data_IF_837972345521
#
_entry.id   IF_837972345521
#
_cell.length_a   1.000
_cell.length_b   1.000
_cell.length_c   1.000
_cell.angle_alpha   90.00
_cell.angle_beta   90.00
_cell.angle_gamma   90.00
#
_symmetry.space_group_name_H-M   'P 1'
#
loop_
_entity.id
_entity.type
_entity.pdbx_description
1 polymer ?
#
# COMPACT_ATOMS: atom_id res chain seq x y z
N UNK A 1 -5.17 -18.82 2.47
CA UNK A 1 -5.28 -18.87 3.32
C UNK A 1 -4.89 -18.05 4.38
N UNK A 2 -5.78 -17.27 5.64
CA UNK A 2 -5.77 -16.65 6.05
C UNK A 2 -5.66 -16.91 7.54
N UNK A 3 -4.48 -17.78 7.69
CA UNK A 3 -4.51 -18.69 9.10
C UNK A 3 -3.60 -17.90 9.95
N UNK A 4 -3.71 -17.27 10.76
CA UNK A 4 -3.03 -16.93 11.96
C UNK A 4 -2.01 -17.94 13.03
N UNK A 5 -2.90 -19.19 13.09
CA UNK A 5 -2.34 -20.44 13.70
C UNK A 5 -2.27 -21.63 12.93
N UNK A 6 -1.15 -22.53 13.77
CA UNK A 6 -0.72 -23.42 13.50
C UNK A 6 -2.19 -24.35 12.71
N UNK A 7 -3.39 -24.27 13.82
CA UNK A 7 -4.34 -25.34 14.20
C UNK A 7 -5.27 -24.47 12.78
N UNK A 8 -5.43 -23.20 12.73
CA UNK A 8 -6.14 -22.86 11.22
C UNK A 8 -5.89 -22.96 10.20
N UNK A 9 -4.22 -23.71 9.96
CA UNK A 9 -3.71 -24.00 8.57
C UNK A 9 -3.71 -25.38 8.67
N UNK A 10 -4.41 -26.25 9.37
CA UNK A 10 -4.58 -27.47 9.39
C UNK A 10 -6.01 -28.00 9.44
N UNK A 11 -6.99 -27.42 9.80
CA UNK A 11 -8.43 -27.56 9.46
C UNK A 11 -9.00 -26.59 8.05
N UNK A 12 -7.63 -26.25 7.89
CA UNK A 12 -8.17 -25.09 6.42
C UNK A 12 -7.61 -26.39 5.33
N UNK A 13 -6.25 -27.16 5.85
CA UNK A 13 -5.80 -27.88 4.90
C UNK A 13 -6.92 -29.42 4.29
N UNK A 14 -7.66 -29.91 6.07
CA UNK A 14 -8.36 -31.01 5.80
C UNK A 14 -9.57 -30.47 4.70
N UNK A 15 -9.74 -29.25 5.18
CA UNK A 15 -11.18 -28.13 4.31
C UNK A 15 -10.69 -28.37 3.18
N UNK A 16 -9.62 -27.78 2.06
CA UNK A 16 -9.01 -28.19 0.88
C UNK A 16 -9.02 -29.24 0.66
N UNK A 17 -8.36 -30.47 1.29
CA UNK A 17 -8.86 -32.02 0.39
C UNK A 17 -9.86 -32.82 0.54
N UNK A 18 -10.67 -32.59 1.56
CA UNK A 18 -12.18 -33.04 1.56
C UNK A 18 -13.03 -32.22 0.77
N UNK A 19 -12.89 -31.61 -0.51
CA UNK A 19 -13.57 -31.22 -1.37
C UNK A 19 -14.52 -31.74 -1.97
N UNK A 20 -15.41 -32.11 -2.83
CA UNK A 20 -15.77 -32.93 -3.87
C UNK A 20 -15.07 -33.58 -4.57
N UNK A 21 -14.32 -32.83 -5.53
CA UNK A 21 -13.61 -32.98 -6.88
C UNK A 21 -12.33 -33.44 -6.09
N UNK A 22 -12.16 -34.86 -6.86
CA UNK A 22 -10.51 -35.46 -6.37
C UNK A 22 -9.92 -34.70 -7.39
N UNK A 23 -10.01 -34.50 -8.36
CA UNK A 23 -8.88 -32.88 -9.18
C UNK A 23 -8.20 -31.83 -8.46
N UNK A 24 -9.38 -31.63 -7.80
CA UNK A 24 -9.16 -30.35 -7.11
C UNK A 24 -8.11 -30.76 -5.63
N UNK A 25 -8.09 -31.91 -5.28
CA UNK A 25 -7.76 -31.93 -4.12
C UNK A 25 -5.93 -32.49 -4.82
N UNK A 26 -5.61 -33.09 -6.11
CA UNK A 26 -4.22 -33.50 -6.32
C UNK A 26 -3.82 -32.47 -6.72
N UNK A 27 -5.17 -31.14 -7.37
CA UNK A 27 -3.80 -29.68 -7.38
C UNK A 27 -3.67 -28.86 -6.79
N UNK A 28 -4.42 -29.12 -5.59
CA UNK A 28 -3.93 -28.47 -4.14
C UNK A 28 -2.85 -28.71 -3.80
N UNK A 29 -2.79 -30.25 -3.86
CA UNK A 29 -1.50 -30.59 -3.07
C UNK A 29 0.00 -30.09 -3.56
N UNK A 30 0.69 -29.84 -4.59
CA UNK A 30 1.44 -28.71 -4.56
C UNK A 30 2.07 -27.68 -3.90
N UNK A 31 0.42 -26.78 -3.58
CA UNK A 31 0.64 -25.55 -3.57
C UNK A 31 0.67 -25.52 -2.07
N UNK A 32 0.21 -26.66 -1.40
CA UNK A 32 -0.27 -26.93 0.22
C UNK A 32 1.73 -27.18 0.57
N UNK A 33 2.63 -27.88 -0.06
CA UNK A 33 3.95 -27.75 -0.28
C UNK A 33 5.00 -26.42 0.48
N UNK A 34 4.08 -25.57 -0.81
CA UNK A 34 4.77 -23.89 -0.33
C UNK A 34 3.83 -23.28 0.58
N UNK A 35 3.39 -23.78 1.31
CA UNK A 35 2.03 -23.05 2.58
C UNK A 35 2.85 -21.84 3.22
N UNK A 36 4.21 -21.79 3.42
CA UNK A 36 4.99 -20.92 3.88
C UNK A 36 5.12 -20.14 3.15
N UNK A 37 5.49 -20.17 1.95
CA UNK A 37 5.47 -18.91 0.67
C UNK A 37 4.66 -18.05 1.14
N UNK A 38 3.49 -18.45 1.42
CA UNK A 38 1.80 -17.70 0.89
C UNK A 38 0.63 -17.08 2.09
N UNK A 39 0.60 -18.54 3.50
CA UNK A 39 0.11 -18.20 4.66
C UNK A 39 0.75 -17.39 5.55
N UNK A 40 -0.10 -16.67 6.23
CA UNK A 40 0.07 -15.35 6.77
C UNK A 40 0.91 -15.75 8.10
N UNK A 41 0.30 -17.05 8.85
CA UNK A 41 1.59 -17.72 9.89
C UNK A 41 2.64 -17.06 9.65
N UNK A 42 3.58 -17.88 8.51
CA UNK A 42 4.74 -17.77 8.24
C UNK A 42 5.40 -16.81 7.52
N UNK A 43 4.50 -15.49 6.68
CA UNK A 43 4.79 -14.68 6.11
C UNK A 43 4.45 -12.64 7.20
N UNK A 44 4.58 -13.47 8.20
CA UNK A 44 4.16 -12.33 9.01
C UNK A 44 4.66 -11.33 9.84
N UNK A 45 6.60 -11.89 9.42
CA UNK A 45 7.54 -10.83 9.47
C UNK A 45 7.54 -10.33 8.10
N UNK A 46 6.79 -10.52 7.19
CA UNK A 46 7.46 -9.96 5.67
C UNK A 46 6.65 -8.68 5.44
N UNK A 47 7.26 -7.87 5.08
CA UNK A 47 6.64 -6.19 4.95
C UNK A 47 5.75 -6.42 3.29
N UNK A 48 4.34 -6.70 3.58
CA UNK A 48 3.56 -6.87 2.69
C UNK A 48 2.99 -5.43 2.14
N UNK A 49 2.91 -4.63 3.02
CA UNK A 49 2.34 -3.37 3.11
C UNK A 49 0.74 -2.86 3.25
N UNK A 50 0.19 -4.30 3.54
CA UNK A 50 -1.54 -4.47 3.67
C UNK A 50 -1.69 -5.50 2.15
N UNK A 51 -0.92 -5.46 1.29
CA UNK A 51 -0.84 -6.18 0.41
C UNK A 51 -0.62 -7.94 0.23
N UNK A 52 -1.64 -8.86 0.58
CA UNK A 52 -1.77 -10.07 1.29
C UNK A 52 -2.80 -10.61 0.48
N UNK A 53 -2.68 -10.48 -0.56
CA UNK A 53 -3.72 -11.05 -1.61
C UNK A 53 -3.28 -10.76 -3.05
N UNK A 54 -3.71 -11.52 -4.14
CA UNK A 54 -3.31 -11.31 -5.59
C UNK A 54 -3.73 -10.02 -6.54
N UNK A 55 -4.08 -8.83 -5.40
CA UNK A 55 -4.49 -7.97 -6.09
C UNK A 55 -3.78 -7.18 -6.88
N UNK A 56 -2.40 -7.05 -6.97
CA UNK A 56 -1.69 -6.16 -7.77
C UNK A 56 -1.87 -7.42 -9.22
N UNK A 57 -2.01 -8.72 -8.94
CA UNK A 57 -1.46 -9.38 -10.24
C UNK A 57 -3.06 -9.71 -11.01
N UNK A 58 -4.05 -9.63 -10.35
CA UNK A 58 -4.94 -9.28 -10.74
C UNK A 58 -5.91 -7.93 -11.31
N UNK A 59 -4.88 -6.88 -10.77
CA UNK A 59 -5.17 -5.77 -11.47
C UNK A 59 -4.17 -5.37 -12.69
N UNK A 60 -3.21 -6.03 -12.52
CA UNK A 60 -2.18 -5.43 -13.74
C UNK A 60 -2.61 -6.49 -15.00
N UNK A 61 -3.33 -8.01 -14.76
CA UNK A 61 -3.91 -8.79 -15.84
C UNK A 61 -5.04 -8.36 -16.23
N UNK A 62 -5.77 -7.14 -15.63
CA UNK A 62 -7.22 -6.74 -16.14
C UNK A 62 -6.79 -5.10 -16.92
N UNK A 63 -5.72 -4.63 -16.44
CA UNK A 63 -4.80 -3.20 -17.16
C UNK A 63 -4.78 -4.23 -18.41
N UNK A 64 -3.50 -5.41 -18.73
CA UNK A 64 -3.20 -5.90 -20.10
C UNK A 64 -4.29 -6.08 -20.81
N UNK A 65 -5.29 -6.14 -20.38
CA UNK A 65 -6.07 -7.43 -21.04
C UNK A 65 -7.44 -6.26 -21.46
N UNK A 66 -7.77 -5.43 -20.45
CA UNK A 66 -8.80 -4.64 -20.75
C UNK A 66 -7.78 -3.54 -21.71
N UNK A 67 -7.21 -2.73 -21.36
CA UNK A 67 -6.98 -1.16 -21.64
C UNK A 67 -5.67 -1.99 -22.96
N UNK A 68 -4.68 -2.92 -22.56
CA UNK A 68 -3.84 -3.02 -23.21
C UNK A 68 -4.24 -3.42 -24.88
N UNK A 69 -4.49 -4.75 -24.74
CA UNK A 69 -4.71 -5.42 -25.52
C UNK A 69 -6.23 -5.49 -26.36
N UNK A 70 -6.99 -4.38 -25.23
CA UNK A 70 -8.09 -3.71 -26.00
C UNK A 70 -9.58 -5.69 -25.95
N UNK A 71 -8.67 -6.27 -24.85
CA UNK A 71 -9.20 -8.04 -24.99
C UNK A 71 -9.65 -8.51 -26.49
N UNK A 72 -8.79 -8.20 -27.38
CA UNK A 72 -8.16 -8.97 -29.15
C UNK A 72 -7.47 -10.23 -28.45
N UNK A 73 -7.86 -11.19 -29.42
CA UNK A 73 -7.29 -12.53 -29.19
C UNK A 73 -6.02 -12.95 -30.03
N UNK A 74 -5.70 -11.75 -30.72
CA UNK A 74 -4.87 -12.54 -32.13
C UNK A 74 -4.02 -10.94 -32.53
N UNK A 75 -3.01 -10.62 -31.75
CA UNK A 75 -1.83 -10.03 -31.52
C UNK A 75 -0.40 -10.60 -32.37
N UNK A 76 0.29 -9.75 -33.30
CA UNK A 76 1.26 -10.59 -33.69
C UNK A 76 2.05 -10.15 -32.71
N UNK A 77 3.42 -10.66 -32.84
CA UNK A 77 4.45 -10.45 -31.35
C UNK A 77 4.87 -9.04 -31.60
N UNK A 78 4.68 -8.76 -33.20
CA UNK A 78 5.74 -6.92 -33.45
C UNK A 78 4.52 -6.44 -32.45
N UNK A 79 2.74 -6.40 -33.63
CA UNK A 79 2.13 -5.72 -32.89
C UNK A 79 1.90 -6.02 -30.89
N UNK A 80 2.27 -6.93 -30.47
CA UNK A 80 2.33 -7.09 -29.19
C UNK A 80 3.00 -5.72 -28.36
N UNK A 81 4.40 -5.74 -29.00
CA UNK A 81 5.70 -5.28 -28.14
C UNK A 81 5.12 -3.21 -28.97
N UNK A 82 4.46 -3.42 -29.96
CA UNK A 82 4.00 -1.96 -29.86
C UNK A 82 2.92 -1.52 -29.03
N UNK A 83 2.31 -2.18 -28.73
CA UNK A 83 0.98 -2.10 -27.74
C UNK A 83 1.88 -1.81 -26.14
N UNK A 84 2.82 -2.47 -25.90
CA UNK A 84 2.98 -2.36 -24.43
C UNK A 84 4.08 -1.51 -24.37
N UNK A 85 4.63 -1.44 -25.68
CA UNK A 85 5.67 -0.10 -25.41
C UNK A 85 5.02 1.63 -25.41
N UNK A 86 3.92 1.17 -26.19
CA UNK A 86 2.86 2.26 -26.76
C UNK A 86 1.93 3.30 -25.29
N UNK A 87 0.84 1.72 -25.27
CA UNK A 87 -0.46 2.12 -24.93
C UNK A 87 -0.19 1.96 -23.37
N UNK A 88 0.50 0.71 -22.83
CA UNK A 88 0.90 0.59 -21.20
C UNK A 88 1.97 1.58 -20.78
N UNK A 89 2.97 1.84 -21.62
CA UNK A 89 3.78 3.23 -20.96
C UNK A 89 2.96 4.73 -20.85
N UNK A 90 2.02 5.06 -22.02
CA UNK A 90 1.15 5.82 -21.61
C UNK A 90 -0.15 5.48 -20.47
N UNK A 91 -0.54 4.64 -20.76
CA UNK A 91 -1.09 4.24 -19.43
C UNK A 91 -0.77 4.63 -17.82
N UNK A 92 0.40 4.43 -18.00
CA UNK A 92 0.90 4.59 -16.57
C UNK A 92 1.66 5.72 -16.35
N UNK A 93 1.74 6.64 -17.39
CA UNK A 93 2.06 7.99 -17.25
C UNK A 93 0.98 8.86 -17.01
N UNK A 94 -0.43 8.82 -17.45
CA UNK A 94 -1.37 9.04 -17.45
C UNK A 94 -2.40 9.00 -15.94
N UNK A 95 -1.59 7.43 -15.68
CA UNK A 95 -1.65 7.31 -13.86
C UNK A 95 -0.84 7.87 -12.91
N UNK A 96 -0.26 7.87 -13.18
CA UNK A 96 0.73 8.56 -12.17
C UNK A 96 0.69 10.77 -12.34
N UNK A 97 0.07 10.70 -13.44
CA UNK A 97 0.11 12.58 -13.39
C UNK A 97 -1.46 12.58 -13.05
N UNK A 98 -2.01 11.23 -13.01
CA UNK A 98 -3.85 11.89 -11.88
C UNK A 98 -3.39 11.70 -10.64
N UNK A 99 -2.48 10.68 -10.01
CA UNK A 99 -1.85 11.20 -8.62
C UNK A 99 -1.22 12.43 -8.41
N UNK A 100 -0.28 12.87 -9.03
CA UNK A 100 0.89 13.87 -9.39
C UNK A 100 -0.10 15.29 -9.60
N UNK A 101 -1.20 15.45 -10.19
CA UNK A 101 -1.84 16.46 -10.35
C UNK A 101 -3.11 16.60 -9.32
N UNK A 102 -3.40 15.59 -8.49
CA UNK A 102 -4.25 15.49 -7.58
C UNK A 102 -5.79 15.34 -7.77
N UNK A 103 -6.07 14.65 -9.13
CA UNK A 103 -7.46 14.41 -9.89
C UNK A 103 -7.63 13.33 -9.29
N UNK A 104 -7.16 12.46 -8.41
CA UNK A 104 -7.97 11.67 -7.28
C UNK A 104 -7.81 12.24 -5.23
N UNK A 105 -8.58 12.21 -5.33
CA UNK A 105 -8.82 12.72 -4.02
C UNK A 105 -8.43 11.63 -2.71
N UNK A 106 -8.35 10.43 -3.46
CA UNK A 106 -8.63 9.42 -2.94
C UNK A 106 -7.51 9.10 -1.86
N UNK A 107 -6.43 9.84 -1.51
CA UNK A 107 -5.34 9.23 -0.72
C UNK A 107 -5.65 10.55 0.06
N UNK A 108 -5.83 11.89 -0.24
CA UNK A 108 -6.42 12.82 0.94
C UNK A 108 -7.38 12.25 1.87
N UNK A 109 -8.56 11.95 1.30
CA UNK A 109 -9.80 11.51 1.94
C UNK A 109 -9.29 10.31 3.08
N UNK A 110 -8.28 9.46 2.46
CA UNK A 110 -7.97 8.16 3.38
C UNK A 110 -7.17 9.04 4.48
N UNK A 111 -6.22 9.63 4.34
CA UNK A 111 -5.21 10.27 5.27
C UNK A 111 -6.35 11.22 6.43
N UNK A 112 -6.63 11.64 5.69
CA UNK A 112 -8.10 12.54 6.70
C UNK A 112 -9.02 11.40 7.56
N UNK A 113 -9.03 10.42 6.73
CA UNK A 113 -10.18 9.36 7.47
C UNK A 113 -9.25 8.69 8.85
N UNK A 114 -8.41 8.36 8.39
CA UNK A 114 -6.84 7.81 9.38
C UNK A 114 -6.68 8.26 10.39
N UNK A 115 -7.13 10.25 10.70
CA UNK A 115 -6.60 10.92 11.43
C UNK A 115 -7.88 11.62 12.22
N UNK A 116 -9.23 11.45 11.87
CA UNK A 116 -10.50 11.09 12.74
C UNK A 116 -10.76 10.30 13.54
N UNK A 117 -9.90 9.26 13.10
CA UNK A 117 -9.83 8.16 14.51
C UNK A 117 -9.47 8.23 15.30
N UNK A 118 -8.87 8.86 15.59
CA UNK A 118 -7.80 9.37 16.67
C UNK A 118 -8.39 10.62 17.55
N UNK A 119 -8.02 10.74 18.42
CA UNK A 119 -8.51 11.83 19.44
C UNK A 119 -7.43 12.97 19.05
N UNK A 120 -8.24 14.14 19.19
CA UNK A 120 -7.76 15.37 19.12
C UNK A 120 -6.40 15.73 19.92
N UNK A 121 -6.26 15.30 21.12
CA UNK A 121 -5.40 15.65 22.23
C UNK A 121 -4.09 14.48 21.81
N UNK A 122 -4.43 13.81 21.17
CA UNK A 122 -3.47 12.23 21.24
C UNK A 122 -1.87 12.67 20.95
N UNK A 123 -1.96 13.59 20.01
CA UNK A 123 -0.71 14.49 19.85
C UNK A 123 -0.02 14.39 20.72
N UNK A 124 -0.10 14.91 22.07
CA UNK A 124 0.53 15.63 23.07
C UNK A 124 0.69 14.14 23.97
N UNK A 125 0.30 12.91 23.66
CA UNK A 125 1.20 11.65 24.53
C UNK A 125 2.17 11.25 23.56
N UNK A 126 2.20 11.27 22.40
CA UNK A 126 3.34 10.88 21.60
C UNK A 126 5.05 10.87 21.86
N UNK A 127 5.50 9.83 22.20
CA UNK A 127 6.89 9.81 22.93
C UNK A 127 7.90 9.78 21.96
N UNK A 128 9.07 10.13 21.41
CA UNK A 128 9.73 9.66 21.29
C UNK A 128 10.98 8.97 21.33
N UNK A 129 11.50 8.25 20.96
CA UNK A 129 12.71 7.00 21.53
C UNK A 129 13.52 6.83 21.44
N UNK A 130 13.80 7.84 20.10
CA UNK A 130 14.98 8.03 19.06
C UNK A 130 14.66 6.96 18.20
N UNK A 131 15.76 7.52 16.90
CA UNK A 131 15.88 6.45 16.44
C UNK A 131 14.92 6.93 15.17
N UNK A 132 14.04 7.70 14.93
CA UNK A 132 13.06 7.74 14.12
C UNK A 132 11.69 6.49 14.94
N UNK A 133 11.74 6.30 16.19
CA UNK A 133 10.67 5.34 16.36
C UNK A 133 9.72 6.62 18.01
N UNK A 134 9.03 6.31 17.38
CA UNK A 134 7.66 6.89 18.63
C UNK A 134 6.49 5.71 19.17
N UNK A 135 6.83 6.38 20.41
CA UNK A 135 5.63 5.55 20.82
C UNK A 135 4.09 6.59 20.99
N UNK A 136 3.34 5.67 20.45
CA UNK A 136 1.75 6.83 20.19
C UNK A 136 0.79 5.89 20.69
N UNK A 137 0.02 6.73 22.31
CA UNK A 137 -0.89 6.27 22.92
C UNK A 137 -1.72 5.57 21.59
N UNK A 138 -2.83 4.09 22.71
CA UNK A 138 -4.17 4.04 22.03
C UNK A 138 -5.20 5.23 22.02
N UNK A 139 -5.70 5.19 20.88
CA UNK A 139 -6.83 6.08 21.20
C UNK A 139 -8.07 5.84 21.97
N UNK A 140 -7.81 4.26 22.82
CA UNK A 140 -8.34 3.94 23.69
C UNK A 140 -7.82 3.91 25.38
N UNK A 141 -8.19 5.12 25.94
CA UNK A 141 -7.39 5.36 27.06
C UNK A 141 -7.44 4.36 28.51
N UNK A 142 -8.50 3.77 28.24
CA UNK A 142 -8.85 2.54 28.92
C UNK A 142 -7.57 1.39 29.06
N UNK A 143 -7.27 1.69 28.13
CA UNK A 143 -6.32 -0.26 28.03
C UNK A 143 -4.67 0.47 28.03
N UNK A 144 -4.23 1.65 28.23
CA UNK A 144 -3.21 1.57 29.03
C UNK A 144 -1.87 1.29 27.46
N UNK A 145 -2.71 0.69 26.76
CA UNK A 145 -1.58 0.07 25.71
C UNK A 145 -1.38 1.00 24.51
N UNK A 146 0.14 1.38 24.14
CA UNK A 146 0.95 1.87 23.28
C UNK A 146 1.29 1.20 22.64
N UNK A 147 1.19 2.15 21.21
CA UNK A 147 2.23 1.21 19.88
C UNK A 147 3.61 2.27 19.43
N UNK A 148 4.51 1.10 18.90
CA UNK A 148 5.39 1.73 18.68
C UNK A 148 5.28 2.02 16.89
N UNK A 149 5.90 3.20 16.58
CA UNK A 149 6.08 3.79 15.26
C UNK A 149 7.03 3.66 14.56
N UNK A 150 7.58 2.92 13.55
CA UNK A 150 9.04 3.14 13.32
C UNK A 150 8.96 3.79 11.92
N UNK A 151 9.04 5.35 11.77
CA UNK A 151 9.49 5.92 10.50
C UNK A 151 10.12 5.64 9.49
N UNK A 152 11.23 5.11 9.47
CA UNK A 152 11.94 5.02 8.37
C UNK A 152 11.55 3.64 7.57
N UNK A 153 10.89 2.55 8.66
CA UNK A 153 10.23 1.32 7.80
C UNK A 153 9.10 1.85 7.34
N UNK A 154 8.19 2.80 8.18
CA UNK A 154 7.00 2.66 8.17
C UNK A 154 6.08 1.67 8.39
N UNK A 155 6.20 1.08 9.19
CA UNK A 155 5.94 0.04 10.20
C UNK A 155 5.07 0.41 11.89
N UNK A 156 4.10 -0.13 12.12
CA UNK A 156 3.54 0.01 13.71
C UNK A 156 3.58 -1.19 14.22
N UNK A 157 3.95 -1.40 15.69
CA UNK A 157 3.37 -2.83 16.38
C UNK A 157 1.85 -3.05 16.83
N UNK A 158 0.85 -2.11 15.93
CA UNK A 158 -1.10 -2.13 15.61
C UNK A 158 -0.68 -3.50 14.55
N UNK A 159 -2.00 -4.18 14.96
CA UNK A 159 -2.29 -5.05 14.38
C UNK A 159 -2.56 -4.74 12.23
N UNK A 160 -3.15 -3.60 12.44
CA UNK A 160 -3.08 -3.15 11.20
C UNK A 160 -1.76 -2.41 10.01
N UNK A 161 -0.64 -1.95 10.87
CA UNK A 161 0.58 -1.95 10.61
C UNK A 161 1.49 -2.64 10.67
N UNK A 162 1.86 -3.99 11.29
CA UNK A 162 2.53 -5.00 11.18
C UNK A 162 3.45 -5.59 9.85
N UNK A 163 2.71 -5.24 9.23
CA UNK A 163 3.25 -5.36 8.13
C UNK A 163 3.53 -4.74 7.33
N UNK A 164 3.36 -3.18 7.67
CA UNK A 164 4.29 -2.14 7.28
C UNK A 164 3.20 -1.33 6.28
N UNK A 165 1.48 -1.92 6.12
CA UNK A 165 0.39 -1.18 6.27
C UNK A 165 0.55 0.55 6.83
N UNK A 166 -0.47 1.43 6.08
CA UNK A 166 -0.25 2.81 6.87
C UNK A 166 -1.40 3.13 7.60
N UNK A 167 -1.42 2.72 8.80
CA UNK A 167 -2.13 2.58 10.26
C UNK A 167 -2.66 4.08 10.53
N UNK A 168 -3.56 4.12 11.71
CA UNK A 168 -3.75 5.55 12.19
C UNK A 168 -2.25 6.52 12.94
N UNK A 169 -1.62 5.33 14.01
CA UNK A 169 -0.91 5.95 14.16
C UNK A 169 0.30 6.03 13.21
N UNK A 170 0.76 5.72 12.18
CA UNK A 170 1.94 6.44 11.50
C UNK A 170 1.21 7.67 10.92
N UNK A 171 0.07 7.85 10.51
CA UNK A 171 -0.68 9.26 9.81
C UNK A 171 -0.57 9.87 11.12
N UNK A 172 -0.46 9.18 12.45
CA UNK A 172 -0.32 10.69 13.70
C UNK A 172 0.79 11.03 13.79
N UNK A 173 2.10 10.66 13.93
CA UNK A 173 3.36 10.32 13.82
C UNK A 173 3.39 11.59 12.51
N UNK A 174 3.23 11.01 11.21
CA UNK A 174 3.32 11.88 9.87
C UNK A 174 2.71 12.85 10.08
N UNK A 175 1.71 13.14 10.51
CA UNK A 175 1.05 14.67 10.69
C UNK A 175 1.62 16.05 11.62
N UNK A 176 1.95 15.09 13.24
CA UNK A 176 2.53 15.58 14.16
C UNK A 176 4.11 16.12 13.67
N UNK A 177 4.84 15.44 13.40
CA UNK A 177 6.44 15.69 13.08
C UNK A 177 6.65 15.48 11.77
N UNK A 178 5.85 15.32 11.05
CA UNK A 178 6.40 15.08 9.18
C UNK A 178 7.29 13.79 8.88
N UNK A 179 8.28 14.33 8.08
CA UNK A 179 9.18 13.15 7.67
C UNK A 179 8.58 12.30 6.74
N UNK A 180 9.70 11.28 6.22
CA UNK A 180 9.71 10.62 5.24
C UNK A 180 9.38 8.82 5.62
N UNK A 181 7.75 8.81 5.39
CA UNK A 181 7.05 7.56 5.76
C UNK A 181 7.27 6.70 3.63
N UNK A 182 7.62 5.53 3.99
CA UNK A 182 7.84 5.09 2.57
C UNK A 182 6.92 4.33 2.28
N UNK A 183 5.76 4.48 2.82
CA UNK A 183 4.44 3.79 3.08
C UNK A 183 3.53 4.97 3.17
N UNK A 184 3.94 6.40 3.20
CA UNK A 184 2.43 7.13 3.08
C UNK A 184 2.34 7.23 2.05
N UNK A 185 0.65 7.92 2.21
CA UNK A 185 -0.03 8.32 0.71
C UNK A 185 0.70 9.55 0.48
N UNK A 186 0.23 9.85 -1.02
CA UNK A 186 0.75 10.78 -2.06
C UNK A 186 0.13 12.19 -1.01
N UNK A 187 0.32 12.56 -0.32
CA UNK A 187 -0.39 13.72 0.34
C UNK A 187 0.54 15.24 0.36
N UNK A 188 1.79 14.84 0.03
CA UNK A 188 2.89 16.34 0.03
C UNK A 188 2.94 16.65 -1.42
N UNK A 189 3.57 18.08 -1.49
CA UNK A 189 3.70 18.87 -2.82
C UNK A 189 5.00 18.20 -3.66
N UNK A 190 5.86 17.65 -2.29
CA UNK A 190 7.06 16.92 -2.98
C UNK A 190 6.79 15.19 -3.30
N UNK A 191 6.17 14.89 -2.75
CA UNK A 191 5.42 13.41 -3.29
C UNK A 191 5.03 13.62 -4.92
N UNK A 192 4.14 14.53 -5.23
CA UNK A 192 3.27 14.98 -6.18
C UNK A 192 4.47 15.11 -7.55
N UNK A 193 4.91 16.51 -6.92
CA UNK A 193 6.20 16.81 -7.70
C UNK A 193 6.83 15.06 -8.47
N UNK A 194 7.44 14.26 -7.50
CA UNK A 194 8.26 13.06 -8.07
C UNK A 194 7.24 12.76 -8.96
N UNK A 195 6.51 12.26 -8.17
CA UNK A 195 5.12 11.17 -9.56
C UNK A 195 5.13 12.10 -10.50
N UNK A 196 5.20 13.59 -10.81
CA UNK A 196 5.26 14.06 -12.49
C UNK A 196 6.32 13.86 -12.81
N UNK A 197 7.67 14.09 -12.11
CA UNK A 197 9.38 13.96 -12.91
C UNK A 197 9.20 12.20 -13.30
N UNK A 198 8.52 11.52 -12.53
CA UNK A 198 8.83 9.88 -12.48
C UNK A 198 7.81 9.74 -14.55
N UNK A 199 6.57 10.58 -14.35
CA UNK A 199 5.96 11.00 -15.67
C UNK A 199 6.24 11.47 -16.71
N UNK A 200 6.89 12.55 -16.29
CA UNK A 200 7.37 13.30 -17.30
C UNK A 200 8.79 13.80 -17.93
N UNK A 201 9.47 13.05 -16.87
CA UNK A 201 11.09 13.63 -16.96
C UNK A 201 11.34 15.08 -16.91
N UNK A 202 12.12 15.07 -17.72
CA UNK A 202 12.86 16.84 -18.21
C UNK A 202 11.30 17.57 -18.69
N UNK A 203 10.23 17.08 -18.47
CA UNK A 203 9.25 17.93 -19.19
C UNK A 203 8.42 18.07 -17.86
N UNK A 204 8.78 17.98 -16.88
CA UNK A 204 7.41 18.11 -15.35
C UNK A 204 7.88 19.48 -14.88
N UNK A 205 6.80 19.83 -14.53
CA UNK A 205 6.96 21.22 -13.84
C UNK A 205 7.74 21.76 -12.82
N UNK A 206 8.19 22.92 -12.45
CA UNK A 206 8.90 22.86 -11.20
C UNK A 206 8.48 22.45 -10.10
N UNK A 207 8.70 21.93 -8.50
CA UNK A 207 8.00 21.58 -7.92
C UNK A 207 7.10 22.54 -7.01
N UNK A 208 7.81 23.66 -7.16
CA UNK A 208 6.14 24.98 -6.69
C UNK A 208 4.75 24.91 -7.22
N UNK A 209 4.99 24.02 -8.49
CA UNK A 209 3.65 23.88 -9.55
C UNK A 209 3.10 23.09 -8.63
N UNK A 210 3.62 22.20 -7.65
CA UNK A 210 2.75 20.66 -7.04
C UNK A 210 2.53 21.68 -5.95
N UNK A 211 2.77 22.60 -5.23
CA UNK A 211 2.42 23.13 -3.90
C UNK A 211 0.58 23.73 -4.13
N UNK A 212 -0.22 22.63 -2.98
CA UNK A 212 -1.45 23.26 -2.60
C UNK A 212 -1.97 24.88 -2.56
N UNK A 213 -3.01 25.27 -3.10
CA UNK A 213 -3.29 26.58 -2.80
C UNK A 213 -3.61 27.05 -1.50
N UNK A 214 -3.20 25.91 -0.15
CA UNK A 214 -4.05 26.26 0.95
C UNK A 214 -2.45 26.20 1.56
N UNK A 215 -1.32 26.04 0.63
CA UNK A 215 0.11 25.90 1.18
C UNK A 215 1.04 27.38 1.14
N UNK A 216 1.70 27.35 2.06
CA UNK A 216 2.30 28.92 1.55
C UNK A 216 3.89 28.48 1.08
N UNK A 217 3.87 29.76 0.04
CA UNK A 217 5.66 29.38 -0.21
C UNK A 217 6.39 29.68 0.95
N UNK A 218 7.47 29.13 1.11
CA UNK A 218 8.55 29.62 1.98
C UNK A 218 9.07 30.59 1.51
N UNK A 219 9.24 31.78 2.59
CA UNK A 219 9.75 33.07 1.95
C UNK A 219 10.76 33.16 1.14
N UNK A 220 11.44 33.24 0.33
CA UNK A 220 12.74 33.64 -0.60
C UNK A 220 13.38 34.16 0.20
#
# INVERSE_FOLDING_TARGET
>A
MYAWSSDEVSAATEQLLSMPRKEYGQRVQPFLERKEEWVHLFRSQLTTRGHNTNNYAEASIRILKDVVLHRWKACNAVALVDLVMEVWEAYFELRLLDHAYSRVPAHKLLYHKLLCKIPRDAASGIKPLGNNIYMVPSAQPDEGKAYEVCQNFGTCTCRAGENGAFCKHQALVHHTYGGNFPNAPVVTAKIRYQLGLLALGEQCQEESFFIDFRDVLPEQ
#
